data_IF_749525717023
#
_entry.id   IF_749525717023
#
_cell.length_a   1.000
_cell.length_b   1.000
_cell.length_c   1.000
_cell.angle_alpha   90.00
_cell.angle_beta   90.00
_cell.angle_gamma   90.00
#
_symmetry.space_group_name_H-M   'P 1'
#
loop_
_entity.id
_entity.type
_entity.pdbx_description
1 polymer ?
#
# COMPACT_ATOMS: atom_id res chain seq x y z
N UNK A 1 -44.50 17.21 8.03
CA UNK A 1 -43.40 17.97 9.53
C UNK A 1 -44.04 19.23 9.29
N UNK A 2 -45.39 19.06 10.62
CA UNK A 2 -45.88 20.90 11.34
C UNK A 2 -45.15 21.37 11.75
N UNK A 3 -44.06 22.28 11.44
CA UNK A 3 -43.22 23.11 12.33
C UNK A 3 -43.34 24.61 11.76
N UNK A 4 -44.06 25.71 12.60
CA UNK A 4 -44.25 26.86 12.36
C UNK A 4 -42.81 27.55 12.07
N UNK A 5 -41.76 26.84 12.42
CA UNK A 5 -40.18 27.69 11.93
C UNK A 5 -39.38 27.01 10.89
N UNK A 6 -39.57 28.09 10.12
CA UNK A 6 -39.12 27.69 8.59
C UNK A 6 -37.82 28.07 8.74
N UNK A 7 -37.06 28.23 9.73
CA UNK A 7 -35.65 28.20 9.76
C UNK A 7 -35.03 26.49 9.99
N UNK A 8 -35.92 25.89 11.11
CA UNK A 8 -35.76 24.63 10.88
C UNK A 8 -35.82 23.49 10.02
N UNK A 9 -36.40 24.27 8.85
CA UNK A 9 -36.93 23.65 7.81
C UNK A 9 -35.75 23.43 7.02
N UNK A 10 -35.01 25.02 7.04
CA UNK A 10 -33.97 25.30 5.84
C UNK A 10 -33.03 24.66 6.77
N UNK A 11 -32.38 24.42 7.80
CA UNK A 11 -31.08 23.83 8.12
C UNK A 11 -31.21 22.19 8.28
N UNK A 12 -32.67 21.43 8.00
CA UNK A 12 -33.14 20.52 7.65
C UNK A 12 -32.35 20.42 6.06
N UNK A 13 -32.80 21.51 5.40
CA UNK A 13 -32.39 20.71 3.75
C UNK A 13 -30.96 21.18 3.79
N UNK A 14 -30.52 22.08 4.42
CA UNK A 14 -29.23 22.41 4.51
C UNK A 14 -28.17 21.50 4.89
N UNK A 15 -28.37 20.31 6.06
CA UNK A 15 -27.82 19.49 6.41
C UNK A 15 -27.86 18.40 5.09
N UNK A 16 -28.82 18.46 4.90
CA UNK A 16 -29.17 17.52 3.96
C UNK A 16 -28.33 17.33 2.70
N UNK A 17 -28.41 18.37 2.10
CA UNK A 17 -27.35 18.86 1.21
C UNK A 17 -25.85 18.65 1.70
N UNK A 18 -25.52 18.80 2.79
CA UNK A 18 -23.91 18.51 2.81
C UNK A 18 -23.97 17.18 2.89
N UNK A 19 -24.52 16.42 3.57
CA UNK A 19 -24.78 15.00 3.37
C UNK A 19 -24.63 14.28 2.42
N UNK A 20 -25.35 14.45 1.31
CA UNK A 20 -25.34 14.26 0.13
C UNK A 20 -23.99 14.45 -0.60
N UNK A 21 -23.37 15.85 -0.47
CA UNK A 21 -21.67 16.32 -0.93
C UNK A 21 -21.31 15.50 -0.53
N UNK A 22 -21.58 15.01 0.80
CA UNK A 22 -20.10 14.19 0.90
C UNK A 22 -19.80 12.95 0.42
N UNK A 23 -21.14 11.70 0.46
CA UNK A 23 -21.85 10.83 -0.09
C UNK A 23 -21.40 11.04 -1.78
N UNK A 24 -21.15 12.38 -2.24
CA UNK A 24 -20.90 12.35 -3.67
C UNK A 24 -19.43 12.31 -3.48
N UNK A 25 -18.94 12.67 -3.06
CA UNK A 25 -17.59 13.12 -2.62
C UNK A 25 -16.83 11.87 -2.59
N UNK A 26 -17.39 11.01 -1.29
CA UNK A 26 -17.01 9.61 -1.22
C UNK A 26 -17.11 8.76 -2.54
N UNK A 27 -18.09 8.60 -3.28
CA UNK A 27 -18.02 7.61 -4.18
C UNK A 27 -17.59 8.56 -5.13
N UNK A 28 -17.01 9.17 -5.92
CA UNK A 28 -16.23 9.61 -6.78
C UNK A 28 -14.79 9.15 -6.63
N UNK A 29 -14.47 9.35 -5.11
CA UNK A 29 -13.17 8.79 -4.52
C UNK A 29 -13.12 7.06 -4.98
N UNK A 30 -14.18 6.79 -4.27
CA UNK A 30 -14.03 5.64 -4.55
C UNK A 30 -13.87 4.62 -5.95
N UNK A 31 -14.58 5.91 -6.78
CA UNK A 31 -14.20 5.22 -8.65
C UNK A 31 -12.99 5.48 -9.01
N UNK A 32 -12.11 6.68 -8.67
CA UNK A 32 -10.76 6.99 -8.96
C UNK A 32 -10.01 5.84 -7.94
N UNK A 33 -10.16 5.35 -7.24
CA UNK A 33 -9.22 4.12 -6.68
C UNK A 33 -9.52 2.70 -7.76
N UNK A 34 -10.90 2.20 -7.81
CA UNK A 34 -11.05 1.09 -8.66
C UNK A 34 -10.71 0.99 -10.23
N UNK A 35 -10.41 2.79 -10.80
CA UNK A 35 -9.65 3.15 -11.81
C UNK A 35 -8.05 2.32 -11.73
N UNK A 36 -7.49 2.87 -10.65
CA UNK A 36 -5.90 2.69 -10.27
C UNK A 36 -5.57 1.23 -10.68
N UNK A 37 -6.58 0.66 -9.35
CA UNK A 37 -6.73 -0.46 -9.20
C UNK A 37 -7.21 -1.74 -10.59
N UNK A 38 -7.73 -1.18 -11.45
CA UNK A 38 -7.82 -1.99 -13.02
C UNK A 38 -6.58 -1.40 -13.59
N UNK A 39 -5.54 -0.60 -13.45
CA UNK A 39 -4.74 -0.16 -14.30
C UNK A 39 -2.94 -1.23 -13.40
N UNK A 40 -3.50 -0.97 -12.77
CA UNK A 40 -2.28 -1.84 -11.99
C UNK A 40 -2.46 -3.40 -11.83
N UNK A 41 -3.43 -3.84 -12.40
CA UNK A 41 -3.88 -5.54 -12.30
C UNK A 41 -3.64 -5.79 -14.04
N UNK A 42 -4.20 -4.33 -14.73
CA UNK A 42 -3.86 -4.89 -16.04
C UNK A 42 -2.04 -4.59 -16.87
N UNK A 43 -1.22 -3.71 -15.37
CA UNK A 43 0.27 -3.54 -16.05
C UNK A 43 0.56 -5.09 -15.37
N UNK A 44 0.28 -6.23 -14.40
CA UNK A 44 0.74 -7.58 -13.75
C UNK A 44 0.60 -8.20 -15.25
N UNK A 45 -0.18 -8.17 -16.64
CA UNK A 45 -0.08 -9.20 -17.34
C UNK A 45 1.24 -8.75 -18.12
N UNK A 46 1.88 -7.85 -18.01
CA UNK A 46 2.68 -7.40 -18.62
C UNK A 46 4.05 -7.60 -18.95
N UNK A 47 4.54 -7.16 -17.15
CA UNK A 47 5.44 -6.07 -16.82
C UNK A 47 6.46 -7.43 -15.59
N UNK A 48 5.85 -8.32 -15.36
CA UNK A 48 6.44 -9.28 -14.19
C UNK A 48 7.82 -9.14 -13.92
N UNK A 49 8.24 -8.71 -13.54
CA UNK A 49 10.15 -8.81 -13.33
C UNK A 49 10.53 -7.68 -14.30
N UNK A 50 9.80 -6.68 -14.80
CA UNK A 50 10.65 -5.65 -15.39
C UNK A 50 10.90 -4.36 -14.74
N UNK A 51 11.94 -3.89 -14.56
CA UNK A 51 12.34 -2.88 -13.21
C UNK A 51 12.66 -1.36 -14.36
N UNK A 52 12.45 -0.47 -13.87
CA UNK A 52 12.08 0.90 -14.32
C UNK A 52 12.67 1.82 -13.10
N UNK A 53 13.16 2.98 -13.80
CA UNK A 53 13.63 4.02 -12.67
C UNK A 53 12.53 4.90 -13.09
N UNK A 54 11.72 5.37 -11.30
CA UNK A 54 10.26 6.35 -11.92
C UNK A 54 10.58 6.68 -10.45
N UNK A 55 9.53 8.37 -10.58
CA UNK A 55 9.33 8.93 -9.36
C UNK A 55 8.21 8.55 -8.93
N UNK A 56 8.43 7.75 -7.36
CA UNK A 56 8.12 7.52 -6.56
C UNK A 56 7.03 8.20 -5.96
N UNK A 57 5.75 8.10 -5.68
CA UNK A 57 4.41 9.38 -5.42
C UNK A 57 4.75 8.72 -3.51
N UNK A 58 4.14 9.98 -3.08
CA UNK A 58 4.22 10.49 -1.59
C UNK A 58 3.13 8.65 -1.11
N UNK A 59 3.66 8.53 0.09
CA UNK A 59 2.71 7.35 0.45
C UNK A 59 2.74 7.84 1.96
N UNK A 60 1.76 7.06 3.05
CA UNK A 60 2.19 7.11 4.17
C UNK A 60 1.63 5.06 4.30
N UNK A 61 2.32 4.87 5.25
CA UNK A 61 2.24 3.78 5.87
C UNK A 61 1.86 3.20 7.30
N UNK A 62 1.12 2.51 7.50
CA UNK A 62 0.69 1.88 8.91
C UNK A 62 1.44 0.56 9.23
N UNK A 63 2.54 0.84 10.27
CA UNK A 63 3.10 -0.79 10.71
C UNK A 63 2.05 -1.68 11.31
N UNK A 64 1.98 -2.65 11.27
CA UNK A 64 1.53 -3.87 11.67
C UNK A 64 1.99 -5.14 13.14
N UNK A 65 2.95 -5.84 12.38
CA UNK A 65 3.61 -6.52 12.55
C UNK A 65 5.10 -6.97 12.07
N UNK A 66 6.08 -7.66 12.50
CA UNK A 66 7.38 -8.33 11.89
C UNK A 66 6.67 -9.76 11.81
N UNK A 67 7.52 -10.15 10.27
CA UNK A 67 7.34 -11.37 10.12
C UNK A 67 8.28 -12.33 10.94
N UNK A 68 8.66 -12.17 12.04
CA UNK A 68 9.44 -12.79 12.99
C UNK A 68 8.92 -13.10 14.43
N UNK A 69 7.53 -12.32 14.31
CA UNK A 69 6.15 -12.31 15.33
C UNK A 69 5.62 -13.96 15.79
N UNK A 70 6.42 -14.26 16.81
CA UNK A 70 5.69 -15.54 16.82
C UNK A 70 3.78 -15.29 17.12
N UNK A 71 3.75 -14.34 18.34
CA UNK A 71 2.55 -13.76 18.98
C UNK A 71 2.51 -12.74 18.71
N UNK A 72 0.89 -12.30 18.17
CA UNK A 72 1.32 -11.14 17.89
C UNK A 72 0.21 -10.28 18.97
N UNK A 73 0.74 -8.82 19.58
CA UNK A 73 0.63 -8.09 19.88
C UNK A 73 -1.03 -7.35 19.90
N UNK A 74 -1.71 -7.44 21.08
CA UNK A 74 -2.83 -6.66 20.91
C UNK A 74 -3.25 -5.16 20.21
N UNK A 75 -1.49 -4.93 20.02
CA UNK A 75 -1.85 -3.32 19.49
C UNK A 75 -1.95 -3.62 17.91
N UNK A 76 -0.78 -4.97 17.43
CA UNK A 76 -1.00 -5.36 16.28
C UNK A 76 -2.39 -6.18 15.72
N UNK A 77 -3.33 -6.44 16.42
CA UNK A 77 -4.62 -6.82 15.95
C UNK A 77 -5.53 -5.55 15.88
N UNK A 78 -5.59 -4.64 16.46
CA UNK A 78 -6.25 -3.57 16.74
C UNK A 78 -5.88 -3.09 14.92
N UNK A 79 -4.47 -2.99 14.78
CA UNK A 79 -3.97 -2.17 13.42
C UNK A 79 -4.10 -2.99 12.82
N UNK A 80 -4.49 -4.43 12.39
CA UNK A 80 -5.12 -5.37 11.39
C UNK A 80 -6.52 -5.21 11.45
N UNK A 81 -7.24 -4.81 12.42
CA UNK A 81 -8.78 -4.68 11.69
C UNK A 81 -9.06 -3.11 11.36
N UNK A 82 -8.27 -1.99 11.51
CA UNK A 82 -8.07 -0.59 11.09
C UNK A 82 -7.90 -1.05 9.73
N UNK A 83 -7.23 -1.62 9.16
CA UNK A 83 -7.16 -2.02 7.43
C UNK A 83 -7.78 -3.15 6.96
N UNK A 84 -8.38 -3.78 7.92
CA UNK A 84 -9.68 -4.75 7.05
C UNK A 84 -11.14 -3.91 7.27
N UNK A 85 -11.00 -3.33 7.58
CA UNK A 85 -12.47 -2.53 8.23
C UNK A 85 -12.53 -1.09 6.82
N UNK A 86 -11.45 -1.00 6.14
CA UNK A 86 -11.12 -0.08 5.30
C UNK A 86 -10.92 -0.63 3.83
N UNK A 87 -11.15 -2.11 3.79
CA UNK A 87 -11.08 -2.73 2.12
C UNK A 87 -12.80 -2.19 1.81
N UNK A 88 -12.21 -2.21 0.20
CA UNK A 88 -10.76 -2.54 -0.50
C UNK A 88 -10.08 -1.34 -0.76
N UNK A 89 -10.09 -0.24 -0.01
CA UNK A 89 -9.12 1.24 0.11
C UNK A 89 -7.60 0.59 0.68
N UNK A 90 -7.60 -0.40 1.42
CA UNK A 90 -6.07 -0.44 1.78
C UNK A 90 -5.51 -1.64 0.88
N UNK A 91 -4.66 -0.96 0.78
CA UNK A 91 -3.03 -1.99 0.26
C UNK A 91 -2.53 -2.90 1.19
N UNK A 92 -2.10 -3.78 1.37
CA UNK A 92 -1.37 -4.67 2.00
C UNK A 92 0.03 -4.33 1.79
N UNK A 93 1.02 -4.23 2.77
CA UNK A 93 2.55 -3.83 2.48
C UNK A 93 3.78 -3.94 3.27
N UNK A 94 4.73 -4.68 2.46
CA UNK A 94 5.67 -5.27 3.03
C UNK A 94 7.20 -3.80 2.95
N UNK A 95 7.85 -4.09 4.23
CA UNK A 95 8.93 -3.15 4.39
C UNK A 95 10.00 -4.02 4.84
N UNK A 96 11.28 -4.17 3.53
CA UNK A 96 12.00 -4.64 4.05
C UNK A 96 13.86 -3.63 4.53
N UNK A 97 14.39 -3.88 5.04
CA UNK A 97 15.99 -3.23 5.18
C UNK A 97 16.69 -4.09 4.56
N UNK A 98 17.41 -3.13 3.45
CA UNK A 98 18.28 -3.40 2.65
C UNK A 98 19.80 -4.36 2.94
N UNK A 99 20.33 -3.80 4.51
CA UNK A 99 20.72 -4.02 5.38
C UNK A 99 20.55 -5.55 5.87
N UNK A 100 19.12 -6.23 6.05
CA UNK A 100 18.97 -7.59 6.30
C UNK A 100 19.09 -8.16 5.02
N UNK A 101 19.26 -7.94 3.81
CA UNK A 101 19.47 -8.83 2.59
C UNK A 101 20.38 -9.35 2.34
N UNK A 102 20.55 -11.13 2.80
CA UNK A 102 21.36 -11.89 2.62
C UNK A 102 21.30 -12.78 2.04
N UNK A 103 22.34 -12.86 0.69
CA UNK A 103 22.01 -13.91 -0.73
C UNK A 103 22.17 -15.12 -0.11
N UNK A 104 22.72 -15.68 0.71
CA UNK A 104 22.66 -16.73 1.42
C UNK A 104 21.40 -17.32 2.46
N UNK A 105 20.66 -16.41 2.46
CA UNK A 105 19.11 -16.63 3.51
C UNK A 105 17.94 -16.91 2.27
N UNK A 106 17.10 -17.89 2.58
CA UNK A 106 15.89 -17.74 1.93
C UNK A 106 15.27 -16.62 2.18
N UNK A 107 15.28 -16.04 3.23
CA UNK A 107 14.33 -15.30 4.00
C UNK A 107 14.68 -13.93 4.35
N UNK A 108 13.76 -12.71 4.81
CA UNK A 108 14.47 -11.40 4.89
C UNK A 108 13.32 -10.87 5.92
N UNK A 109 14.02 -10.26 7.06
CA UNK A 109 13.25 -9.77 7.96
C UNK A 109 12.15 -9.03 7.09
N UNK A 110 11.03 -8.55 7.71
CA UNK A 110 9.98 -8.15 6.81
C UNK A 110 8.96 -7.42 7.75
N UNK A 111 8.53 -6.24 7.49
CA UNK A 111 7.71 -5.55 8.53
C UNK A 111 6.40 -5.40 7.77
N UNK A 112 5.03 -5.67 8.71
CA UNK A 112 3.76 -6.28 7.37
C UNK A 112 3.08 -5.24 7.82
N UNK A 113 2.25 -4.74 6.95
CA UNK A 113 1.47 -3.71 7.38
C UNK A 113 0.64 -3.05 6.24
N UNK A 114 0.00 -1.81 6.48
CA UNK A 114 -0.72 -1.24 5.07
C UNK A 114 -0.17 0.09 4.57
N UNK A 115 -0.26 0.41 3.64
CA UNK A 115 0.02 1.50 2.94
C UNK A 115 -0.99 2.56 2.09
N UNK A 116 -1.23 3.65 1.57
CA UNK A 116 -2.00 4.69 1.52
C UNK A 116 -0.93 6.01 0.92
N UNK A 117 -1.58 5.97 -0.59
CA UNK A 117 -1.53 7.15 -0.79
C UNK A 117 -1.52 8.67 -0.07
N UNK A 118 -0.74 9.65 -0.11
CA UNK A 118 -1.07 10.68 0.29
C UNK A 118 -2.46 11.47 -0.05
N UNK A 119 -3.06 11.06 -1.30
CA UNK A 119 -4.68 11.36 -1.59
C UNK A 119 -5.65 10.50 -1.01
N UNK A 120 -5.09 9.60 -0.11
CA UNK A 120 -6.40 8.78 0.42
C UNK A 120 -6.78 9.48 1.95
N UNK A 121 -5.78 9.73 2.52
CA UNK A 121 -5.37 9.94 3.95
C UNK A 121 -6.49 11.04 4.13
N UNK A 122 -6.96 11.72 3.72
CA UNK A 122 -8.23 13.19 3.87
C UNK A 122 -9.91 11.91 4.43
N UNK A 123 -9.91 11.86 2.58
CA UNK A 123 -11.20 10.83 2.80
C UNK A 123 -11.46 9.45 3.48
N UNK A 124 -10.56 8.77 4.27
CA UNK A 124 -10.29 7.72 4.96
C UNK A 124 -10.56 8.05 6.25
N UNK A 125 -10.67 9.83 6.44
CA UNK A 125 -10.01 9.76 7.38
C UNK A 125 -9.32 9.57 8.73
N UNK A 126 -7.99 9.32 8.00
CA UNK A 126 -6.91 8.53 9.02
C UNK A 126 -5.77 9.76 9.69
N UNK A 127 -5.63 9.35 10.41
CA UNK A 127 -4.53 9.88 11.54
C UNK A 127 -3.34 9.82 10.99
N UNK A 128 -2.35 10.80 10.19
CA UNK A 128 -1.41 11.22 9.95
C UNK A 128 -0.29 10.68 10.56
N UNK A 129 -0.36 10.76 12.42
CA UNK A 129 0.44 11.03 13.35
C UNK A 129 0.71 9.57 13.51
N UNK A 130 0.00 8.61 13.48
CA UNK A 130 0.16 7.73 13.87
C UNK A 130 0.20 6.50 12.27
N UNK A 131 1.30 7.50 11.22
CA UNK A 131 1.80 6.62 9.82
C UNK A 131 3.35 7.10 9.70
N UNK A 132 4.08 6.28 9.28
CA UNK A 132 5.01 6.60 8.58
C UNK A 132 4.87 7.36 7.24
N UNK A 133 5.21 8.25 7.13
CA UNK A 133 5.30 9.12 5.93
C UNK A 133 6.46 8.50 5.32
N UNK A 134 6.50 8.51 3.91
CA UNK A 134 7.59 7.97 3.01
C UNK A 134 7.29 8.99 1.71
N UNK A 135 8.68 9.91 1.57
CA UNK A 135 8.41 11.39 0.90
C UNK A 135 8.49 10.65 -0.82
N UNK A 136 8.12 12.00 -1.36
CA UNK A 136 8.24 11.37 -2.84
C UNK A 136 9.92 11.82 -3.20
N UNK A 137 10.41 9.98 -4.33
CA UNK A 137 11.69 10.34 -4.19
C UNK A 137 12.26 9.24 -5.64
N UNK A 138 13.06 9.13 -6.25
CA UNK A 138 13.50 8.75 -7.12
C UNK A 138 13.54 7.30 -6.95
N UNK A 139 12.98 6.04 -6.94
CA UNK A 139 12.86 4.58 -6.61
C UNK A 139 12.91 3.97 -8.12
N UNK A 140 14.10 2.49 -7.76
CA UNK A 140 13.64 1.45 -8.83
C UNK A 140 12.01 0.49 -8.60
N UNK A 141 11.49 0.94 -9.49
CA UNK A 141 10.05 0.52 -9.90
C UNK A 141 9.90 -0.70 -10.41
N UNK A 142 9.19 -1.89 -10.23
CA UNK A 142 8.44 -3.17 -10.84
C UNK A 142 7.73 -3.82 -10.19
N UNK A 143 6.94 -4.61 -11.19
CA UNK A 143 5.88 -6.08 -10.27
C UNK A 143 6.66 -6.99 -10.15
N UNK A 144 6.72 -7.39 -8.59
CA UNK A 144 7.21 -8.55 -8.11
C UNK A 144 5.75 -9.06 -7.94
N UNK A 145 5.86 -10.76 -7.52
CA UNK A 145 5.24 -12.14 -7.54
C UNK A 145 5.74 -13.15 -6.39
N UNK A 146 5.22 -13.58 -5.50
CA UNK A 146 5.49 -14.47 -4.72
C UNK A 146 4.69 -15.23 -4.17
N UNK A 147 4.84 -16.64 -3.26
CA UNK A 147 3.72 -17.39 -2.53
C UNK A 147 3.65 -16.19 -1.41
N UNK A 148 1.64 -15.89 -1.69
CA UNK A 148 1.16 -15.18 -0.45
C UNK A 148 1.23 -15.82 0.83
N UNK A 149 1.82 -17.13 1.12
CA UNK A 149 2.59 -17.59 2.22
C UNK A 149 3.23 -17.53 3.09
N UNK A 150 4.68 -16.81 2.13
CA UNK A 150 5.81 -16.31 2.31
C UNK A 150 5.96 -14.84 2.49
N UNK A 151 4.88 -13.91 3.00
CA UNK A 151 5.85 -12.59 3.42
C UNK A 151 7.06 -12.36 3.60
N UNK A 152 8.09 -12.71 3.85
CA UNK A 152 9.57 -13.18 4.18
C UNK A 152 10.43 -13.66 3.17
N UNK A 153 10.12 -14.14 2.58
CA UNK A 153 10.62 -15.06 1.17
C UNK A 153 11.70 -13.72 0.54
N UNK A 154 12.80 -14.05 0.56
CA UNK A 154 14.01 -12.92 0.10
C UNK A 154 13.48 -12.89 -1.24
N UNK A 155 13.54 -14.30 -2.15
CA UNK A 155 13.32 -13.94 -3.19
C UNK A 155 12.53 -13.05 -4.02
N UNK A 156 11.25 -12.39 -3.57
CA UNK A 156 11.11 -11.32 -4.07
C UNK A 156 12.08 -10.38 -4.44
N UNK A 157 13.23 -10.21 -4.11
CA UNK A 157 13.66 -9.08 -4.18
C UNK A 157 14.83 -9.04 -5.11
N UNK A 158 14.89 -10.51 -5.42
CA UNK A 158 16.28 -10.96 -6.64
C UNK A 158 16.28 -10.14 -8.11
N UNK A 159 15.08 -10.15 -8.39
CA UNK A 159 15.27 -9.22 -9.94
C UNK A 159 15.02 -8.21 -9.45
N UNK A 160 15.23 -7.40 -8.49
CA UNK A 160 15.68 -6.12 -8.58
C UNK A 160 16.80 -5.87 -8.31
N UNK A 161 17.61 -6.95 -6.99
CA UNK A 161 19.04 -6.75 -6.75
C UNK A 161 19.79 -6.80 -8.05
N UNK A 162 19.30 -7.90 -8.85
CA UNK A 162 20.25 -8.09 -9.92
C UNK A 162 20.20 -7.31 -10.70
N UNK A 163 19.31 -6.62 -11.54
CA UNK A 163 18.86 -5.29 -12.19
C UNK A 163 19.23 -3.76 -11.15
N UNK A 164 19.70 -3.94 -10.08
CA UNK A 164 21.12 -2.73 -9.71
C UNK A 164 22.01 -3.20 -9.21
N UNK A 165 22.32 -4.30 -9.68
CA UNK A 165 23.86 -4.78 -9.83
C UNK A 165 24.61 -4.22 -11.21
N UNK A 166 23.64 -4.99 -12.34
CA UNK A 166 23.48 -4.67 -13.66
C UNK A 166 24.03 -3.16 -14.05
N UNK A 167 22.92 -2.31 -13.66
CA UNK A 167 23.31 -0.95 -14.18
C UNK A 167 24.04 -0.02 -13.06
N UNK A 168 24.84 -0.90 -12.57
CA UNK A 168 25.69 0.23 -10.98
C UNK A 168 24.69 0.95 -10.31
N UNK A 169 23.67 0.79 -9.97
CA UNK A 169 22.89 1.67 -9.10
C UNK A 169 22.58 1.59 -7.35
N UNK A 170 23.31 2.47 -7.17
CA UNK A 170 23.06 3.16 -5.46
C UNK A 170 21.84 3.16 -4.66
N UNK A 171 21.20 2.63 -3.90
CA UNK A 171 19.83 2.38 -3.05
C UNK A 171 20.14 2.53 -1.47
N UNK A 172 19.14 3.45 -1.15
CA UNK A 172 19.54 3.72 0.78
C UNK A 172 17.86 3.47 1.15
N UNK A 173 18.02 3.45 2.21
CA UNK A 173 16.83 3.12 3.31
C UNK A 173 16.05 2.31 3.11
N UNK A 174 14.97 1.99 3.35
CA UNK A 174 13.60 1.26 3.17
C UNK A 174 12.75 0.39 2.05
N UNK A 175 13.18 -0.51 1.42
CA UNK A 175 12.08 -1.43 0.36
C UNK A 175 10.73 -1.43 0.67
N UNK A 176 9.90 -0.80 0.42
CA UNK A 176 8.72 -1.51 0.13
C UNK A 176 7.90 -2.07 -0.80
N UNK A 177 6.88 -2.67 -0.45
CA UNK A 177 5.90 -3.09 -1.22
C UNK A 177 4.07 -1.68 -1.20
N UNK A 178 3.83 -2.43 -2.32
CA UNK A 178 2.54 -2.13 -1.98
C UNK A 178 1.48 -3.25 -2.97
N UNK A 179 0.09 -4.48 -2.44
CA UNK A 179 -0.51 -5.62 -2.98
C UNK A 179 -1.22 -4.37 -4.13
N UNK A 180 -1.01 -5.35 -5.18
CA UNK A 180 -2.06 -5.29 -6.19
C UNK A 180 -3.33 -6.13 -5.97
N UNK A 181 -2.91 -7.57 -6.31
CA UNK A 181 -3.61 -8.62 -6.28
C UNK A 181 -3.44 -10.24 -5.33
N UNK A 182 -4.15 -11.14 -5.11
CA UNK A 182 -4.32 -12.64 -5.03
C UNK A 182 -4.49 -13.18 -6.42
N UNK A 183 -3.65 -14.18 -6.61
CA UNK A 183 -4.18 -15.01 -7.90
C UNK A 183 -4.00 -16.62 -7.46
N UNK A 184 -4.94 -17.56 -7.33
CA UNK A 184 -4.42 -18.41 -6.76
C UNK A 184 -4.08 -19.48 -8.71
N UNK A 185 -2.91 -19.88 -8.29
CA UNK A 185 -2.65 -20.60 -9.53
C UNK A 185 -1.96 -21.82 -8.71
N UNK A 186 -2.56 -22.91 -9.94
CA UNK A 186 -1.91 -24.64 -9.88
C UNK A 186 -2.24 -24.71 -7.98
N UNK A 187 -2.96 -24.82 -7.14
CA UNK A 187 -3.09 -24.97 -5.57
C UNK A 187 -1.99 -24.07 -4.58
N UNK A 188 -1.18 -22.83 -5.50
CA UNK A 188 -1.08 -22.28 -4.59
C UNK A 188 -1.34 -20.30 -4.54
N UNK A 189 -1.25 -19.85 -3.60
CA UNK A 189 -1.51 -18.13 -3.70
C UNK A 189 -0.87 -17.39 -4.15
N UNK A 190 -0.33 -16.95 -5.48
CA UNK A 190 0.31 -15.88 -5.31
C UNK A 190 0.21 -14.13 -5.22
N UNK A 191 1.13 -14.11 -4.95
CA UNK A 191 0.98 -12.33 -4.10
C UNK A 191 1.36 -11.69 -4.94
N UNK A 192 0.56 -10.33 -5.93
CA UNK A 192 1.30 -9.46 -7.01
C UNK A 192 1.76 -8.28 -5.70
N UNK A 193 2.75 -7.31 -6.19
CA UNK A 193 3.14 -6.24 -5.75
C UNK A 193 3.78 -5.59 -6.46
N UNK A 194 3.54 -4.08 -6.74
CA UNK A 194 4.40 -3.04 -6.59
C UNK A 194 5.41 -3.15 -5.80
N UNK A 195 6.67 -3.12 -6.46
CA UNK A 195 8.05 -2.94 -5.49
C UNK A 195 8.54 -1.67 -5.69
N UNK A 196 8.87 -1.09 -4.35
CA UNK A 196 10.04 0.58 -4.78
C UNK A 196 11.08 0.14 -3.90
N UNK A 197 11.85 0.74 -4.77
CA UNK A 197 13.65 0.39 -3.79
C UNK A 197 13.87 2.08 -4.09
N UNK A 198 13.70 2.68 -3.02
CA UNK A 198 15.11 4.18 -2.95
C UNK A 198 16.15 4.23 -3.35
N UNK A 199 16.42 5.12 -4.38
CA UNK A 199 18.01 5.42 -5.02
C UNK A 199 18.68 6.42 -3.75
N UNK A 200 19.98 6.36 -4.44
CA UNK A 200 20.64 7.54 -3.58
C UNK A 200 20.61 8.68 -4.52
N UNK A 201 20.09 9.89 -3.74
CA UNK A 201 20.39 10.92 -4.42
C UNK A 201 21.58 11.29 -5.30
N UNK A 202 21.82 12.01 -6.13
CA UNK A 202 23.06 11.72 -7.32
C UNK A 202 23.65 13.30 -6.99
#
# INVERSE_FOLDING_TARGET
MNTEDLNLILNYYENRKLEIEEQFYSLLFLGTYVERQIELIEKTKNNISSFTIKDCPEFYRLSVFDSTDIIRSNESINKSKIGAERLPFTSGSMLFNIKDYNPNSDTIKTNIGYIYYSSEIEPLKLNENKLKHISPQKCIYGIVYDDAKKLDARSRLDGAISYIKENNLNIKGEIFTREIIYIKDNNKTCRYDELWIPLCDY
#
